data_IF_727762660170
#
_entry.id   IF_727762660170
#
_cell.length_a   1.000
_cell.length_b   1.000
_cell.length_c   1.000
_cell.angle_alpha   90.00
_cell.angle_beta   90.00
_cell.angle_gamma   90.00
#
_symmetry.space_group_name_H-M   'P 1'
#
loop_
_entity.id
_entity.type
_entity.pdbx_description
1 polymer ?
#
# COMPACT_ATOMS: atom_id res chain seq x y z
N UNK A 1 39.13 10.08 -42.44
CA UNK A 1 37.92 9.45 -41.76
C UNK A 1 38.85 7.85 -41.39
N UNK A 2 39.72 7.53 -41.07
CA UNK A 2 40.48 6.42 -40.24
C UNK A 2 40.32 6.99 -38.93
N UNK A 3 40.25 7.82 -38.48
CA UNK A 3 39.88 8.67 -37.06
C UNK A 3 38.96 8.13 -35.98
N UNK A 4 37.65 8.16 -37.09
CA UNK A 4 36.79 8.04 -36.31
C UNK A 4 36.01 6.70 -35.79
N UNK A 5 36.60 5.47 -36.71
CA UNK A 5 36.08 4.14 -36.90
C UNK A 5 36.72 3.75 -35.34
N UNK A 6 37.64 4.20 -34.93
CA UNK A 6 38.60 3.78 -33.46
C UNK A 6 37.76 4.13 -32.43
N UNK A 7 37.23 5.24 -32.21
CA UNK A 7 36.74 5.85 -31.29
C UNK A 7 34.95 4.87 -30.69
N UNK A 8 34.90 4.49 -31.99
CA UNK A 8 33.30 3.71 -31.58
C UNK A 8 33.55 1.95 -31.89
N UNK A 9 34.63 1.79 -31.21
CA UNK A 9 35.22 0.35 -30.75
C UNK A 9 36.08 0.86 -29.55
N UNK A 10 35.53 1.63 -28.56
CA UNK A 10 36.31 1.49 -27.14
C UNK A 10 35.59 1.99 -26.37
N UNK A 11 33.96 2.00 -26.36
CA UNK A 11 32.89 2.38 -25.41
C UNK A 11 32.55 1.04 -25.55
N UNK A 12 33.29 0.60 -24.63
CA UNK A 12 32.57 -0.84 -24.05
C UNK A 12 31.33 -1.24 -23.63
N UNK A 13 30.86 -1.65 -24.06
CA UNK A 13 29.22 -2.32 -23.65
C UNK A 13 29.33 -2.97 -22.71
N UNK A 14 29.72 -3.59 -22.31
CA UNK A 14 30.02 -3.91 -20.86
C UNK A 14 30.38 -3.04 -19.76
N UNK A 15 30.77 -1.70 -20.02
CA UNK A 15 30.47 -0.91 -19.12
C UNK A 15 30.01 0.07 -19.21
N UNK A 16 28.75 0.37 -19.95
CA UNK A 16 27.90 1.30 -20.37
C UNK A 16 26.38 0.36 -19.53
N UNK A 17 26.59 -0.86 -19.34
CA UNK A 17 25.47 -1.38 -18.37
C UNK A 17 25.05 -1.19 -17.50
N UNK A 18 26.35 -1.38 -16.46
CA UNK A 18 26.66 -1.23 -14.89
C UNK A 18 26.46 -0.14 -14.84
N UNK A 19 27.22 1.36 -15.28
CA UNK A 19 26.76 2.56 -15.26
C UNK A 19 25.28 3.22 -15.20
N UNK A 20 24.03 2.14 -16.27
CA UNK A 20 22.90 2.77 -16.50
C UNK A 20 22.07 1.95 -15.32
N UNK A 21 22.56 0.87 -14.52
CA UNK A 21 21.80 0.10 -14.06
C UNK A 21 22.52 0.97 -12.13
N UNK A 22 23.30 1.36 -11.98
CA UNK A 22 24.04 2.29 -11.03
C UNK A 22 22.95 3.56 -10.86
N UNK A 23 22.36 4.15 -11.79
CA UNK A 23 21.68 5.19 -12.26
C UNK A 23 19.91 4.75 -11.74
N UNK A 24 19.51 3.85 -11.60
CA UNK A 24 18.44 3.55 -11.07
C UNK A 24 18.43 3.53 -9.48
N UNK A 25 16.92 4.31 -9.59
CA UNK A 25 17.03 4.56 -7.64
C UNK A 25 17.12 3.30 -7.15
N UNK A 26 17.40 3.59 -5.48
CA UNK A 26 18.41 2.48 -4.88
C UNK A 26 16.85 1.58 -4.60
N UNK A 27 17.06 0.37 -5.15
CA UNK A 27 15.59 -0.30 -4.71
C UNK A 27 15.33 -0.59 -3.45
N UNK A 28 15.86 -0.66 -2.24
CA UNK A 28 15.58 -0.53 -0.83
C UNK A 28 14.65 0.90 -0.73
N UNK A 29 15.00 2.45 -1.32
CA UNK A 29 14.25 3.13 -1.24
C UNK A 29 12.61 3.02 -1.86
N UNK A 30 12.84 2.42 -2.89
CA UNK A 30 12.17 2.24 -3.59
C UNK A 30 10.45 0.98 -2.99
N UNK A 31 11.14 0.22 -2.54
CA UNK A 31 10.45 -0.90 -1.62
C UNK A 31 9.32 -0.85 -0.17
N UNK A 32 10.45 0.66 0.11
CA UNK A 32 10.09 1.19 1.26
C UNK A 32 9.07 2.08 1.36
N UNK A 33 8.68 2.95 0.02
CA UNK A 33 7.97 3.96 -0.18
C UNK A 33 6.70 3.32 -0.99
N UNK A 34 6.67 2.00 -1.91
CA UNK A 34 6.17 1.24 -2.06
C UNK A 34 5.22 0.50 -1.28
N UNK A 35 5.83 0.22 0.27
CA UNK A 35 5.09 -0.61 0.92
C UNK A 35 4.38 0.56 1.73
N UNK A 36 5.16 1.53 2.33
CA UNK A 36 4.21 2.81 3.22
C UNK A 36 2.77 3.30 2.02
N UNK A 37 3.15 3.43 0.38
CA UNK A 37 1.73 3.80 0.04
C UNK A 37 0.90 2.50 0.33
N UNK A 38 1.14 1.14 0.24
CA UNK A 38 0.37 0.58 -0.43
C UNK A 38 -0.74 0.28 1.30
N UNK A 39 -0.07 0.37 2.60
CA UNK A 39 -0.88 0.44 3.59
C UNK A 39 -1.41 1.64 3.78
N UNK A 40 -0.84 2.53 3.43
CA UNK A 40 -1.80 4.23 3.42
C UNK A 40 -2.95 4.46 2.65
N UNK A 41 -2.70 4.03 1.51
CA UNK A 41 -4.20 4.09 0.50
C UNK A 41 -4.82 2.97 0.88
N UNK A 42 -4.33 1.80 1.65
CA UNK A 42 -5.21 0.01 1.71
C UNK A 42 -5.67 0.35 3.20
N UNK A 43 -5.50 1.83 4.26
CA UNK A 43 -6.20 1.89 5.09
C UNK A 43 -7.17 3.02 5.02
N UNK A 44 -7.36 3.78 4.23
CA UNK A 44 -8.45 4.59 3.86
C UNK A 44 -9.87 4.48 3.77
N UNK A 45 -10.23 2.85 3.40
CA UNK A 45 -11.70 2.23 2.52
C UNK A 45 -12.21 1.94 4.02
N UNK A 46 -11.18 1.31 4.64
CA UNK A 46 -11.46 0.19 5.91
C UNK A 46 -11.63 1.73 7.13
N UNK A 47 -10.79 2.67 7.13
CA UNK A 47 -11.18 3.91 8.73
C UNK A 47 -12.28 4.42 8.23
N UNK A 48 -12.75 4.92 7.02
CA UNK A 48 -13.49 5.70 6.62
C UNK A 48 -15.23 4.62 6.43
N UNK A 49 -14.85 3.45 6.40
CA UNK A 49 -16.46 2.91 6.44
C UNK A 49 -16.66 2.46 7.97
N UNK A 50 -15.53 2.01 8.51
CA UNK A 50 -15.56 1.79 10.01
C UNK A 50 -16.41 3.34 10.59
N UNK A 51 -15.98 4.41 10.38
CA UNK A 51 -16.05 5.62 11.15
C UNK A 51 -17.38 5.85 10.53
N UNK A 52 -18.20 5.77 9.03
CA UNK A 52 -19.74 5.78 9.12
C UNK A 52 -19.98 4.61 9.77
N UNK A 53 -20.07 3.50 9.75
CA UNK A 53 -20.78 2.42 10.29
C UNK A 53 -21.01 2.60 12.06
N UNK A 54 -19.62 2.90 12.29
CA UNK A 54 -20.03 3.26 13.91
C UNK A 54 -20.77 4.91 14.22
N UNK A 55 -20.42 6.11 13.05
CA UNK A 55 -21.66 6.98 13.18
C UNK A 55 -23.16 6.54 13.21
N UNK A 56 -23.67 5.40 12.29
CA UNK A 56 -24.98 4.98 12.35
C UNK A 56 -25.60 3.82 13.37
N UNK A 57 -24.69 3.16 13.85
CA UNK A 57 -24.85 2.61 15.26
C UNK A 57 -25.22 3.54 16.33
N UNK A 58 -24.44 4.47 16.72
CA UNK A 58 -24.71 5.69 17.50
C UNK A 58 -26.07 6.16 17.22
N UNK A 59 -26.16 6.78 15.86
CA UNK A 59 -27.34 7.19 15.62
C UNK A 59 -28.83 6.28 16.06
N UNK A 60 -28.61 4.88 16.21
CA UNK A 60 -29.42 4.31 16.19
C UNK A 60 -29.80 3.79 17.64
N UNK A 61 -28.96 3.63 18.44
CA UNK A 61 -28.90 3.25 19.74
C UNK A 61 -29.57 4.67 20.26
N UNK A 62 -29.22 5.68 19.93
CA UNK A 62 -29.83 7.05 20.59
C UNK A 62 -31.29 7.03 20.54
N UNK A 63 -31.98 6.44 19.04
CA UNK A 63 -33.05 6.37 19.23
C UNK A 63 -33.62 4.64 19.86
N UNK A 64 -32.99 3.64 19.46
CA UNK A 64 -33.65 2.48 20.42
C UNK A 64 -32.45 2.09 21.61
N UNK A 65 -32.32 2.44 22.67
CA UNK A 65 -31.65 2.04 23.31
C UNK A 65 -31.68 0.69 23.92
N UNK A 66 -33.23 -0.13 23.65
CA UNK A 66 -33.18 -1.40 23.93
C UNK A 66 -32.61 -2.33 22.86
N UNK A 67 -32.18 -1.95 22.13
CA UNK A 67 -31.73 -3.10 21.06
C UNK A 67 -30.24 -3.00 20.55
N UNK A 68 -29.72 -2.49 21.56
CA UNK A 68 -27.68 -2.12 21.95
C UNK A 68 -27.34 -3.46 21.61
N UNK A 69 -27.32 -4.66 21.86
CA UNK A 69 -26.80 -5.68 21.69
C UNK A 69 -27.01 -5.83 20.27
N UNK A 70 -27.91 -5.99 19.84
CA UNK A 70 -28.15 -6.37 18.11
C UNK A 70 -27.16 -5.01 17.27
N UNK A 71 -27.26 -3.76 17.53
CA UNK A 71 -26.83 -2.78 16.89
C UNK A 71 -25.02 -2.79 17.12
N UNK A 72 -24.75 -3.04 18.09
CA UNK A 72 -23.21 -3.63 18.43
C UNK A 72 -22.98 -4.72 17.39
N UNK A 73 -23.94 -6.36 17.90
CA UNK A 73 -23.59 -6.74 17.45
C UNK A 73 -23.01 -6.57 15.53
N UNK A 74 -24.40 -6.02 14.55
CA UNK A 74 -24.17 -5.99 13.20
C UNK A 74 -23.13 -4.84 13.25
N UNK A 75 -22.91 -3.31 13.66
CA UNK A 75 -21.66 -2.88 13.63
C UNK A 75 -20.49 -3.59 13.36
N UNK A 76 -20.04 -4.87 14.69
CA UNK A 76 -18.88 -5.70 15.00
C UNK A 76 -18.60 -6.12 13.75
N UNK A 77 -19.69 -6.91 13.16
CA UNK A 77 -19.46 -7.92 12.12
C UNK A 77 -19.28 -6.93 10.73
N UNK A 78 -19.89 -5.59 10.41
CA UNK A 78 -19.75 -4.77 9.69
C UNK A 78 -18.41 -4.09 9.65
N UNK A 79 -17.64 -3.71 10.94
CA UNK A 79 -16.13 -3.31 10.92
C UNK A 79 -15.23 -4.42 10.85
N UNK A 80 -15.56 -5.63 11.20
CA UNK A 80 -14.37 -6.94 10.37
C UNK A 80 -14.58 -7.09 9.47
N UNK A 81 -15.51 -6.87 8.42
CA UNK A 81 -15.72 -6.91 6.80
C UNK A 81 -14.84 -5.80 6.40
N UNK A 82 -14.86 -4.60 6.89
CA UNK A 82 -14.02 -3.75 6.63
C UNK A 82 -12.82 -3.78 6.59
N UNK A 83 -12.44 -4.05 7.63
CA UNK A 83 -11.14 -4.24 8.62
C UNK A 83 -9.90 -5.49 7.49
N UNK A 84 -10.82 -6.52 6.90
CA UNK A 84 -10.07 -7.38 6.47
C UNK A 84 -9.85 -7.10 5.38
N UNK A 85 -9.99 -5.68 4.43
CA UNK A 85 -9.59 -5.35 2.97
C UNK A 85 -8.20 -4.38 3.92
N UNK A 86 -8.46 -3.93 5.11
CA UNK A 86 -6.84 -2.98 5.95
C UNK A 86 -5.95 -4.25 5.90
N UNK A 87 -6.29 -5.36 6.46
CA UNK A 87 -5.09 -6.63 6.91
C UNK A 87 -4.52 -6.89 5.63
N UNK A 88 -5.28 -6.92 4.26
CA UNK A 88 -4.83 -7.22 3.00
C UNK A 88 -3.86 -6.26 2.72
N UNK A 89 -4.09 -5.22 2.83
CA UNK A 89 -3.28 -4.26 2.48
C UNK A 89 -2.02 -4.24 3.13
N UNK A 90 -2.04 -4.71 4.85
CA UNK A 90 -0.86 -4.54 5.40
C UNK A 90 -0.22 -5.83 5.59
N UNK A 91 -0.59 -7.11 4.66
CA UNK A 91 0.33 -8.21 3.91
C UNK A 91 0.80 -7.96 3.26
N UNK A 92 0.25 -6.88 1.92
CA UNK A 92 1.23 -6.84 0.54
C UNK A 92 2.58 -5.81 1.44
N UNK A 93 2.01 -4.99 1.89
CA UNK A 93 3.17 -3.94 2.59
C UNK A 93 3.86 -5.22 3.42
N UNK A 94 4.02 -6.05 3.89
CA UNK A 94 5.11 -6.70 4.65
C UNK A 94 5.84 -7.52 3.57
N UNK A 95 4.79 -8.29 2.71
CA UNK A 95 5.49 -8.74 1.55
C UNK A 95 6.53 -8.00 0.82
N UNK A 96 5.94 -6.58 0.31
CA UNK A 96 7.01 -5.79 -0.46
C UNK A 96 8.34 -5.84 0.09
N UNK A 97 8.41 -5.50 1.75
CA UNK A 97 9.60 -5.06 2.67
C UNK A 97 10.31 -6.36 2.49
N UNK A 98 9.65 -7.20 2.83
CA UNK A 98 10.79 -8.60 3.53
C UNK A 98 10.74 -9.78 2.42
N UNK A 99 9.98 -9.93 1.03
CA UNK A 99 10.05 -11.01 -0.25
C UNK A 99 10.55 -10.56 -0.93
#
# INVERSE_FOLDING_TARGET
MFEIASTLTSVDPAVFAPAVFDSLPDLDSTQRAAAAFAIGIGGLGPGLGIGLAVRGAMEALGRNPEAAGDIRTTMIIGAALAEAVAIYAFVIAIIILFV
#
